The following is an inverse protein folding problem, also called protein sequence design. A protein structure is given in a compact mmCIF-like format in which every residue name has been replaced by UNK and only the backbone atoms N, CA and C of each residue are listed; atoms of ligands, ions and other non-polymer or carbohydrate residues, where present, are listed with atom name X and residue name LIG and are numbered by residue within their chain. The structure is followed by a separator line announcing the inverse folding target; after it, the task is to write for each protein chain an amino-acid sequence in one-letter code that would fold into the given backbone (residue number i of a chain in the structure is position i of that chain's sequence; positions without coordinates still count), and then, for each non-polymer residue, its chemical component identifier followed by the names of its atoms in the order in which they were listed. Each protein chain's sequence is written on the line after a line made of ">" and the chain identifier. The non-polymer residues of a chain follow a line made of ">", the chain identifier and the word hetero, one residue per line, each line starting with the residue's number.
data_IF_334497197018
#
_entry.id   IF_334497197018
#
_cell.length_a   1.000
_cell.length_b   1.000
_cell.length_c   1.000
_cell.angle_alpha   90.00
_cell.angle_beta   90.00
_cell.angle_gamma   90.00
#
_symmetry.space_group_name_H-M   'P 1'
#
loop_
_entity.id
_entity.type
_entity.pdbx_description
1 polymer ?
#
# COMPACT_ATOMS: atom_id res chain seq x y z
N UNK A 1 -22.82 25.39 31.15
CA UNK A 1 -22.31 24.22 30.31
C UNK A 1 -20.90 24.13 29.81
N UNK A 2 -20.00 24.21 29.52
CA UNK A 2 -19.12 24.18 28.75
C UNK A 2 -18.81 23.21 27.38
N UNK A 3 -18.74 23.74 26.01
CA UNK A 3 -18.87 22.57 24.55
C UNK A 3 -18.11 21.62 25.19
N UNK A 4 -18.51 20.55 24.78
CA UNK A 4 -17.82 19.68 23.98
C UNK A 4 -16.94 19.43 23.79
N UNK A 5 -15.38 19.31 23.20
CA UNK A 5 -14.71 19.18 22.11
C UNK A 5 -14.97 17.85 21.34
N UNK A 6 -14.90 18.14 19.93
CA UNK A 6 -14.77 17.15 19.35
C UNK A 6 -13.17 16.77 18.79
N UNK A 7 -12.35 15.73 18.07
CA UNK A 7 -13.00 14.81 17.81
C UNK A 7 -12.26 13.59 18.42
N UNK A 8 -12.67 12.38 18.57
CA UNK A 8 -11.98 11.29 19.22
C UNK A 8 -10.92 10.84 17.93
N UNK A 9 -9.93 10.86 18.23
CA UNK A 9 -8.99 10.43 17.14
C UNK A 9 -9.58 9.44 17.24
N UNK A 10 -9.75 8.51 16.16
CA UNK A 10 -9.39 6.91 16.00
C UNK A 10 -8.51 6.66 16.70
N UNK A 11 -7.91 5.79 16.87
CA UNK A 11 -6.97 4.37 17.18
C UNK A 11 -6.08 4.67 16.50
N UNK A 12 -4.80 5.44 16.64
CA UNK A 12 -3.55 4.59 15.34
C UNK A 12 -3.47 3.43 16.09
N UNK A 13 -4.37 2.68 13.87
CA UNK A 13 -4.21 1.39 13.89
C UNK A 13 -2.95 1.04 14.19
N UNK A 14 -2.56 -0.19 15.35
CA UNK A 14 -1.23 -0.43 15.62
C UNK A 14 -1.21 -1.30 14.32
N UNK A 15 0.29 -1.17 13.21
CA UNK A 15 0.46 -1.40 12.13
C UNK A 15 0.25 -3.16 12.40
N UNK A 16 -1.27 -3.73 11.17
CA UNK A 16 -1.09 -4.94 11.55
C UNK A 16 -0.08 -5.98 10.95
N UNK A 17 0.19 -7.16 11.09
CA UNK A 17 0.99 -7.69 10.68
C UNK A 17 0.94 -8.33 8.91
N UNK A 18 -0.31 -8.14 8.65
CA UNK A 18 -0.81 -8.40 7.51
C UNK A 18 -0.22 -6.97 6.51
N UNK A 19 -1.16 -6.10 6.37
CA UNK A 19 -0.45 -4.67 5.73
C UNK A 19 1.06 -4.45 6.36
N UNK A 20 1.63 -5.00 6.92
CA UNK A 20 2.93 -4.45 7.08
C UNK A 20 3.61 -5.89 6.01
N UNK A 21 3.31 -6.78 6.36
CA UNK A 21 3.38 -7.66 4.76
C UNK A 21 3.02 -7.63 3.94
N UNK A 22 2.03 -6.90 3.54
CA UNK A 22 1.80 -6.75 2.04
C UNK A 22 2.68 -5.13 1.32
N UNK A 23 2.68 -4.07 2.19
CA UNK A 23 3.75 -3.38 1.93
C UNK A 23 5.11 -3.73 1.50
N UNK A 24 5.35 -4.74 2.36
CA UNK A 24 6.96 -5.36 2.51
C UNK A 24 7.02 -6.11 1.16
N UNK A 25 6.07 -6.78 0.35
CA UNK A 25 6.08 -7.17 -0.52
C UNK A 25 6.10 -6.38 -1.97
N UNK A 26 5.09 -5.56 -1.77
CA UNK A 26 5.27 -4.58 -3.03
C UNK A 26 6.95 -3.90 -3.00
N UNK A 27 7.21 -3.16 -1.46
CA UNK A 27 8.76 -2.70 -1.75
C UNK A 27 9.86 -3.44 -1.96
N UNK A 28 9.83 -5.05 -1.62
CA UNK A 28 10.61 -5.95 -2.63
C UNK A 28 10.64 -6.48 -3.89
N UNK A 29 9.38 -5.92 -4.31
CA UNK A 29 8.80 -6.29 -5.81
C UNK A 29 9.23 -4.90 -6.24
N UNK A 30 9.34 -3.40 -6.02
CA UNK A 30 9.75 -2.47 -6.36
C UNK A 30 11.15 -2.59 -6.53
N UNK A 31 11.95 -2.97 -5.39
CA UNK A 31 13.53 -2.86 -5.65
C UNK A 31 14.03 -3.95 -6.65
N UNK A 32 13.58 -4.75 -7.34
CA UNK A 32 13.54 -5.86 -8.10
C UNK A 32 13.53 -5.14 -9.17
N UNK A 33 12.29 -4.80 -9.59
CA UNK A 33 11.79 -3.81 -11.00
C UNK A 33 13.08 -2.61 -11.13
N UNK A 34 13.05 -2.30 -10.27
CA UNK A 34 14.58 -1.38 -10.44
C UNK A 34 15.68 -1.66 -10.76
N UNK A 35 16.16 -3.14 -10.15
CA UNK A 35 17.17 -3.68 -10.88
C UNK A 35 17.47 -4.15 -11.78
N UNK A 36 16.00 -4.41 -12.31
CA UNK A 36 16.00 -5.08 -13.75
C UNK A 36 15.66 -4.16 -14.99
N UNK A 37 16.03 -3.26 -14.98
CA UNK A 37 16.15 -1.75 -15.41
C UNK A 37 15.21 -1.75 -16.45
N UNK A 38 13.60 -2.19 -15.97
CA UNK A 38 12.25 -2.17 -16.57
C UNK A 38 12.10 -0.82 -17.22
N UNK A 39 11.61 -0.94 -18.55
CA UNK A 39 10.55 0.28 -18.66
C UNK A 39 8.92 0.10 -18.56
N UNK A 40 9.05 1.36 -17.57
CA UNK A 40 7.21 1.40 -17.24
C UNK A 40 6.69 2.00 -18.13
N UNK A 41 5.95 1.99 -18.53
CA UNK A 41 4.72 2.47 -19.77
C UNK A 41 4.28 4.04 -19.26
N UNK A 42 3.61 5.05 -19.60
CA UNK A 42 2.82 5.88 -19.79
C UNK A 42 3.65 7.15 -19.25
N UNK A 43 4.85 7.58 -19.18
CA UNK A 43 5.30 9.03 -18.60
C UNK A 43 5.26 9.06 -16.98
N UNK A 44 4.63 8.50 -16.35
CA UNK A 44 4.58 8.27 -15.04
C UNK A 44 4.00 7.37 -14.19
N UNK A 45 4.75 6.81 -13.21
CA UNK A 45 5.13 6.81 -11.85
C UNK A 45 5.88 5.63 -11.69
N UNK A 46 6.64 5.67 -10.07
CA UNK A 46 7.75 5.12 -9.60
C UNK A 46 7.19 3.22 -9.69
N UNK A 47 8.25 2.53 -9.64
CA UNK A 47 8.54 1.37 -10.00
C UNK A 47 7.92 0.45 -8.59
N UNK A 48 7.37 1.37 -7.72
CA UNK A 48 6.69 1.29 -6.78
C UNK A 48 4.83 0.78 -6.98
N UNK A 49 4.65 1.72 -7.85
CA UNK A 49 2.91 1.36 -8.32
C UNK A 49 2.99 0.54 -9.14
N UNK A 50 4.41 0.48 -9.95
CA UNK A 50 4.09 -0.80 -10.78
C UNK A 50 4.12 -2.69 -9.56
N UNK A 51 4.83 -2.20 -8.92
CA UNK A 51 4.64 -3.65 -8.04
C UNK A 51 3.57 -3.62 -7.17
N UNK A 52 3.43 -2.42 -6.64
CA UNK A 52 1.64 -2.21 -6.05
C UNK A 52 0.62 -3.15 -7.16
N UNK A 53 0.93 -2.69 -8.39
CA UNK A 53 -0.44 -3.30 -9.24
C UNK A 53 -0.08 -4.53 -9.48
N UNK A 54 1.31 -5.05 -9.46
CA UNK A 54 1.09 -6.58 -9.85
C UNK A 54 1.17 -7.85 -8.45
N UNK A 55 1.34 -6.74 -7.55
CA UNK A 55 0.97 -7.58 -6.56
C UNK A 55 -0.73 -7.70 -6.05
N UNK A 56 -1.04 -6.54 -6.19
CA UNK A 56 -2.46 -6.61 -6.23
C UNK A 56 -3.17 -7.62 -7.40
N UNK A 57 -3.34 -7.55 -8.21
CA UNK A 57 -3.27 -8.50 -9.39
C UNK A 57 -2.73 -9.89 -8.95
N UNK A 58 -2.10 -9.68 -8.39
CA UNK A 58 -1.48 -11.59 -8.46
C UNK A 58 -2.11 -12.19 -6.97
N UNK A 59 -2.58 -11.13 -6.33
CA UNK A 59 -3.59 -11.32 -4.68
C UNK A 59 -4.97 -12.10 -5.00
N UNK A 60 -5.08 -11.20 -6.29
CA UNK A 60 -6.56 -10.92 -6.44
C UNK A 60 -7.38 -10.03 -6.11
N UNK A 61 -6.52 -9.08 -5.63
CA UNK A 61 -7.40 -7.95 -4.82
C UNK A 61 -7.99 -6.87 -5.75
N UNK A 62 -8.86 -5.92 -5.18
CA UNK A 62 -8.66 -4.26 -6.15
C UNK A 62 -8.10 -3.69 -6.35
N UNK A 63 -7.55 -3.49 -7.13
CA UNK A 63 -6.23 -2.30 -7.94
C UNK A 63 -6.33 -1.54 -7.25
N UNK A 64 -7.66 -0.46 -6.70
CA UNK A 64 -7.79 0.38 -6.14
C UNK A 64 -7.61 0.49 -4.52
N UNK A 65 -7.05 -0.74 -4.35
CA UNK A 65 -6.72 -0.90 -3.06
C UNK A 65 -6.01 0.04 -1.99
N UNK A 66 -6.63 0.34 -1.10
CA UNK A 66 -5.67 1.13 -0.44
C UNK A 66 -4.40 0.19 0.62
N UNK A 67 -3.64 0.38 0.09
CA UNK A 67 -1.91 -0.75 0.67
C UNK A 67 -2.31 -0.52 2.50
N UNK A 68 -2.51 0.68 2.78
CA UNK A 68 -2.65 1.10 4.38
C UNK A 68 -3.65 0.64 4.64
N UNK A 69 -4.81 -0.37 3.97
CA UNK A 69 -6.03 -0.66 4.89
C UNK A 69 -5.77 -1.71 5.81
N UNK A 70 -6.11 -1.55 6.91
CA UNK A 70 -5.96 -2.86 8.35
C UNK A 70 -6.80 -4.13 7.13
N UNK A 71 -8.04 -3.77 7.00
CA UNK A 71 -8.36 -5.44 5.93
C UNK A 71 -7.85 -6.25 5.41
N UNK A 72 -7.15 -5.54 4.76
CA UNK A 72 -6.18 -6.18 3.59
C UNK A 72 -4.93 -7.26 3.80
N UNK A 73 -4.68 -8.60 3.67
CA UNK A 73 -3.52 -9.43 3.84
C UNK A 73 -2.19 -9.07 3.89
#
# INVERSE_FOLDING_TARGET
>A
MPDTPAPTAAPAHAAQPAQTALRTLITLQAERLQQADVSYGHGTTNAFDEAAWLVLWQLGLPLDSDIDDPALP
#
